data_IF_986121528153
#
_entry.id   IF_986121528153
#
_cell.length_a   1.000
_cell.length_b   1.000
_cell.length_c   1.000
_cell.angle_alpha   90.00
_cell.angle_beta   90.00
_cell.angle_gamma   90.00
#
_symmetry.space_group_name_H-M   'P 1'
#
loop_
_entity.id
_entity.type
_entity.pdbx_description
1 polymer ?
#
# COMPACT_ATOMS: atom_id res chain seq x y z
N UNK A 1 0.55 -33.41 -17.42
CA UNK A 1 -0.81 -32.87 -17.70
C UNK A 1 -1.86 -33.02 -16.82
N UNK A 2 -2.53 -34.32 -15.84
CA UNK A 2 -3.47 -34.40 -14.96
C UNK A 2 -2.98 -33.77 -13.47
N UNK A 3 -1.60 -33.58 -13.23
CA UNK A 3 -0.87 -33.14 -12.00
C UNK A 3 -1.09 -32.32 -11.91
N UNK A 4 -0.54 -31.32 -13.04
CA UNK A 4 -0.35 -29.61 -13.46
C UNK A 4 -2.34 -29.20 -13.12
N UNK A 5 -3.34 -30.03 -13.67
CA UNK A 5 -4.74 -29.75 -13.59
C UNK A 5 -5.02 -29.79 -12.01
N UNK A 6 -4.98 -30.50 -11.44
CA UNK A 6 -4.96 -31.31 -10.06
C UNK A 6 -4.22 -29.89 -8.85
N UNK A 7 -3.03 -29.87 -9.37
CA UNK A 7 -2.69 -28.66 -8.43
C UNK A 7 -3.33 -27.46 -8.75
N UNK A 8 -3.64 -27.02 -10.05
CA UNK A 8 -4.86 -25.96 -9.84
C UNK A 8 -6.15 -26.20 -9.64
N UNK A 9 -6.26 -27.11 -9.27
CA UNK A 9 -8.05 -27.36 -8.94
C UNK A 9 -7.88 -26.98 -6.98
N UNK A 10 -6.58 -27.46 -6.84
CA UNK A 10 -6.85 -27.60 -5.20
C UNK A 10 -6.26 -25.97 -4.75
N UNK A 11 -5.27 -25.31 -5.49
CA UNK A 11 -5.18 -23.89 -5.24
C UNK A 11 -6.34 -22.82 -5.70
N UNK A 12 -7.12 -23.47 -6.53
CA UNK A 12 -8.93 -22.43 -6.76
C UNK A 12 -9.43 -22.51 -5.74
N UNK A 13 -9.32 -23.98 -4.80
CA UNK A 13 -10.27 -24.66 -3.93
C UNK A 13 -9.72 -23.77 -2.47
N UNK A 14 -8.72 -23.85 -2.50
CA UNK A 14 -8.18 -22.85 -1.55
C UNK A 14 -7.97 -21.63 -1.42
N UNK A 15 -8.57 -21.34 -2.39
CA UNK A 15 -8.23 -19.53 -2.53
C UNK A 15 -9.99 -19.33 -2.41
N UNK A 16 -10.69 -20.32 -2.67
CA UNK A 16 -12.49 -19.73 -2.88
C UNK A 16 -12.87 -20.09 -1.18
N UNK A 17 -12.30 -20.91 -0.78
CA UNK A 17 -12.41 -21.06 0.60
C UNK A 17 -11.92 -19.92 1.73
N UNK A 18 -10.75 -19.60 1.62
CA UNK A 18 -9.98 -18.36 2.21
C UNK A 18 -10.96 -17.14 1.57
N UNK A 19 -12.04 -17.21 0.64
CA UNK A 19 -12.31 -16.16 0.38
C UNK A 19 -14.01 -15.97 0.90
N UNK A 20 -14.27 -17.33 1.12
CA UNK A 20 -15.49 -17.26 1.63
C UNK A 20 -15.36 -17.08 3.42
N UNK A 21 -14.32 -17.49 4.00
CA UNK A 21 -14.18 -17.34 5.42
C UNK A 21 -14.04 -15.99 5.33
N UNK A 22 -13.13 -15.01 4.88
CA UNK A 22 -13.21 -13.55 5.05
C UNK A 22 -14.50 -12.85 4.40
N UNK A 23 -15.75 -13.04 3.38
CA UNK A 23 -16.44 -12.76 3.14
C UNK A 23 -17.70 -13.05 4.01
N UNK A 24 -17.65 -14.48 5.10
CA UNK A 24 -18.46 -14.82 5.78
C UNK A 24 -19.26 -13.33 6.75
N UNK A 25 -18.46 -12.89 7.63
CA UNK A 25 -18.43 -11.73 8.76
C UNK A 25 -19.24 -10.56 7.92
N UNK A 26 -18.46 -10.19 6.72
CA UNK A 26 -19.54 -8.89 6.12
C UNK A 26 -20.93 -9.55 5.83
N UNK A 27 -20.93 -10.47 5.14
CA UNK A 27 -22.25 -11.22 4.71
C UNK A 27 -22.97 -11.31 5.45
N UNK A 28 -22.86 -11.57 6.87
CA UNK A 28 -23.28 -11.85 7.78
C UNK A 28 -23.89 -10.03 8.85
N UNK A 29 -22.58 -9.64 8.77
CA UNK A 29 -23.06 -7.86 9.44
C UNK A 29 -24.02 -7.30 8.06
N UNK A 30 -24.14 -7.54 6.59
CA UNK A 30 -25.09 -6.99 5.94
C UNK A 30 -26.57 -7.73 6.10
N UNK A 31 -26.59 -8.73 5.96
CA UNK A 31 -27.64 -9.32 6.67
C UNK A 31 -28.75 -8.99 8.13
N UNK A 32 -27.54 -9.00 9.00
CA UNK A 32 -27.98 -8.53 10.47
C UNK A 32 -28.35 -7.40 10.32
N UNK A 33 -28.25 -6.44 9.29
CA UNK A 33 -28.70 -4.52 9.42
C UNK A 33 -29.89 -4.69 8.63
N UNK A 34 -29.82 -5.43 8.55
CA UNK A 34 -31.84 -5.77 7.75
C UNK A 34 -32.44 -6.65 8.29
N UNK A 35 -31.86 -7.16 9.88
CA UNK A 35 -32.76 -8.04 10.44
C UNK A 35 -33.76 -6.84 11.38
N UNK A 36 -34.82 -7.62 12.38
CA UNK A 36 -35.31 -7.27 13.02
C UNK A 36 -34.23 -7.61 14.53
N UNK A 37 -34.60 -7.04 15.18
CA UNK A 37 -33.88 -7.54 17.01
C UNK A 37 -34.21 -8.90 17.52
N UNK A 38 -35.33 -9.24 17.06
CA UNK A 38 -35.85 -10.80 17.46
C UNK A 38 -35.53 -11.94 16.15
N UNK A 39 -34.94 -11.44 15.01
CA UNK A 39 -34.89 -12.00 14.49
C UNK A 39 -32.99 -12.69 14.31
N UNK A 40 -32.63 -11.85 14.84
CA UNK A 40 -31.09 -11.78 15.43
C UNK A 40 -30.82 -13.20 15.97
N UNK A 41 -31.37 -13.73 17.09
CA UNK A 41 -31.25 -15.43 17.44
C UNK A 41 -31.47 -15.87 16.59
N UNK A 42 -32.63 -15.92 15.98
CA UNK A 42 -32.45 -16.75 14.36
C UNK A 42 -31.32 -17.27 13.64
N UNK A 43 -30.98 -18.33 13.23
CA UNK A 43 -30.18 -18.59 12.59
C UNK A 43 -29.97 -19.02 11.15
N UNK A 44 -31.25 -18.26 10.52
CA UNK A 44 -31.25 -17.91 9.17
C UNK A 44 -30.29 -17.07 8.25
N UNK A 45 -29.36 -17.28 8.15
CA UNK A 45 -28.40 -16.30 7.04
C UNK A 45 -28.83 -15.05 6.40
N UNK A 46 -30.72 -14.95 6.17
CA UNK A 46 -31.24 -13.80 5.36
C UNK A 46 -32.32 -13.13 6.25
N UNK A 47 -32.68 -12.08 6.17
CA UNK A 47 -33.41 -11.39 7.04
C UNK A 47 -35.48 -12.34 6.07
N UNK A 48 -36.28 -12.68 7.19
CA UNK A 48 -37.31 -12.96 6.89
C UNK A 48 -38.03 -11.96 6.04
N UNK A 49 -38.10 -10.75 6.72
CA UNK A 49 -38.29 -9.52 6.54
C UNK A 49 -37.60 -8.33 6.46
N UNK A 50 -36.94 -7.93 5.47
CA UNK A 50 -35.85 -7.21 4.99
C UNK A 50 -36.29 -5.31 5.80
N UNK A 51 -35.29 -5.14 6.89
CA UNK A 51 -36.04 -3.82 7.17
C UNK A 51 -35.20 -2.78 6.88
N UNK A 52 -34.87 -1.80 6.09
CA UNK A 52 -34.54 -0.83 5.60
C UNK A 52 -34.79 0.47 6.50
N UNK A 53 -35.60 0.35 7.09
CA UNK A 53 -35.92 1.52 8.40
C UNK A 53 -34.48 1.45 9.04
N UNK A 54 -33.76 0.23 9.32
CA UNK A 54 -32.69 0.41 10.05
C UNK A 54 -31.63 1.41 9.81
N UNK A 55 -31.77 1.71 8.69
CA UNK A 55 -30.71 2.91 7.83
C UNK A 55 -30.58 4.01 8.60
N UNK A 56 -32.29 4.14 8.12
CA UNK A 56 -32.83 5.53 8.55
C UNK A 56 -32.71 6.08 10.07
N UNK A 57 -32.80 5.18 10.79
CA UNK A 57 -32.79 4.99 12.48
C UNK A 57 -31.46 5.47 12.66
N UNK A 58 -30.54 4.48 11.97
CA UNK A 58 -28.97 4.98 12.19
C UNK A 58 -28.28 6.14 11.94
N UNK A 59 -29.15 6.91 11.25
CA UNK A 59 -28.64 8.38 11.20
C UNK A 59 -29.54 9.50 11.51
N UNK A 60 -30.24 8.97 12.64
CA UNK A 60 -31.33 9.45 13.45
C UNK A 60 -30.90 9.13 14.95
N UNK A 61 -30.44 8.63 15.21
CA UNK A 61 -29.88 7.80 16.63
C UNK A 61 -28.49 8.65 16.52
N UNK A 62 -27.67 8.92 15.49
CA UNK A 62 -26.39 9.73 16.24
C UNK A 62 -26.08 10.63 14.49
N UNK A 63 -25.52 11.23 14.81
CA UNK A 63 -25.26 12.50 13.42
C UNK A 63 -23.95 11.78 12.44
N UNK A 64 -24.65 10.75 12.12
CA UNK A 64 -23.70 9.48 11.30
C UNK A 64 -22.87 9.86 10.17
N UNK A 65 -24.11 11.01 9.33
CA UNK A 65 -22.91 12.08 7.98
C UNK A 65 -22.28 12.78 8.09
N UNK A 66 -22.47 13.35 9.80
CA UNK A 66 -21.58 14.20 9.96
C UNK A 66 -20.29 13.76 10.09
N UNK A 67 -20.36 12.35 11.03
CA UNK A 67 -19.39 11.72 11.65
C UNK A 67 -18.52 10.91 10.44
N UNK A 68 -19.07 10.70 9.10
CA UNK A 68 -18.45 10.23 8.28
C UNK A 68 -17.57 11.13 7.74
N UNK A 69 -18.44 12.94 7.44
CA UNK A 69 -17.67 13.63 6.98
C UNK A 69 -16.30 13.86 7.49
N UNK A 70 -16.68 13.88 8.92
CA UNK A 70 -15.13 14.29 10.27
C UNK A 70 -14.13 13.47 9.73
N UNK A 71 -14.32 11.94 9.68
CA UNK A 71 -13.40 11.03 9.42
C UNK A 71 -13.37 11.23 8.09
N UNK A 72 -13.37 11.11 6.77
CA UNK A 72 -12.75 11.93 5.49
C UNK A 72 -12.60 13.04 5.76
N UNK A 73 -12.55 14.05 6.18
CA UNK A 73 -11.65 14.99 6.71
C UNK A 73 -10.49 14.72 7.15
N UNK A 74 -10.40 14.17 8.34
CA UNK A 74 -9.63 13.17 9.63
C UNK A 74 -8.24 12.84 8.31
N UNK A 75 -9.10 11.72 7.67
CA UNK A 75 -7.81 10.64 7.02
C UNK A 75 -7.62 11.00 5.40
N UNK A 76 -7.67 12.37 5.29
CA UNK A 76 -7.68 13.13 3.91
C UNK A 76 -6.38 13.97 4.35
N UNK A 77 -6.34 14.89 5.68
CA UNK A 77 -5.42 15.63 5.73
C UNK A 77 -4.30 15.28 6.01
N UNK A 78 -4.45 13.92 6.99
CA UNK A 78 -3.53 13.55 7.46
C UNK A 78 -2.81 12.12 6.77
N UNK A 79 -3.38 11.84 5.76
CA UNK A 79 -3.10 11.00 4.50
C UNK A 79 -2.16 11.89 3.41
N UNK A 80 -2.69 13.16 3.01
CA UNK A 80 -2.17 14.55 2.65
C UNK A 80 -0.91 14.81 3.31
N UNK A 81 -0.78 15.16 4.29
CA UNK A 81 0.28 15.32 5.30
C UNK A 81 1.32 14.36 5.20
N UNK A 82 0.85 13.34 5.53
CA UNK A 82 2.10 12.31 6.04
C UNK A 82 3.07 11.68 4.14
N UNK A 83 1.93 11.69 3.20
CA UNK A 83 2.03 11.79 1.65
C UNK A 83 3.53 12.81 1.76
N UNK A 84 2.75 13.65 1.90
CA UNK A 84 3.95 14.93 1.26
C UNK A 84 5.45 15.07 2.56
N UNK A 85 4.99 14.73 3.94
CA UNK A 85 6.36 14.64 4.33
C UNK A 85 7.29 13.94 4.37
N UNK A 86 6.50 12.38 4.40
CA UNK A 86 6.96 11.22 4.56
C UNK A 86 7.53 11.19 2.98
N UNK A 87 7.81 11.96 1.57
CA UNK A 87 8.26 11.93 0.51
C UNK A 87 9.21 12.57 0.64
N UNK A 88 9.26 13.72 0.90
CA UNK A 88 10.17 14.40 1.17
C UNK A 88 11.60 14.21 2.58
N UNK A 89 10.87 13.41 3.15
CA UNK A 89 11.95 12.73 4.29
C UNK A 89 12.87 11.60 3.35
N UNK A 90 11.53 10.99 2.74
CA UNK A 90 12.62 10.15 2.40
C UNK A 90 13.28 10.05 0.99
N UNK A 91 13.39 10.90 0.18
CA UNK A 91 14.05 12.35 -0.87
C UNK A 91 15.21 12.35 -0.30
N UNK A 92 14.70 12.88 1.13
CA UNK A 92 16.54 13.65 1.74
C UNK A 92 17.35 12.67 2.27
N UNK A 93 16.51 11.23 2.69
CA UNK A 93 17.22 9.95 3.18
C UNK A 93 18.12 9.51 1.93
N UNK A 94 17.44 9.39 1.06
CA UNK A 94 17.82 8.33 -0.38
C UNK A 94 18.87 9.47 -1.23
N UNK A 95 18.62 10.95 -1.53
CA UNK A 95 19.14 11.30 -1.88
C UNK A 95 20.24 12.63 -1.76
N UNK A 96 20.32 13.12 -0.68
CA UNK A 96 20.70 14.30 -0.18
C UNK A 96 22.31 13.42 0.45
N UNK A 97 23.33 14.18 0.65
CA UNK A 97 24.38 13.84 1.40
C UNK A 97 24.69 14.49 2.21
N UNK A 98 24.57 14.14 3.75
CA UNK A 98 25.09 15.06 4.80
C UNK A 98 25.38 14.30 5.67
N UNK A 99 26.32 14.40 6.75
CA UNK A 99 26.96 13.69 8.08
C UNK A 99 25.73 13.68 9.13
N UNK A 100 25.91 12.11 8.86
CA UNK A 100 25.54 11.22 10.22
C UNK A 100 23.70 10.97 9.57
N UNK A 101 23.62 10.57 8.02
CA UNK A 101 22.37 10.53 7.88
C UNK A 101 21.77 9.11 8.04
N UNK A 102 22.99 7.87 7.93
CA UNK A 102 22.52 7.14 7.87
C UNK A 102 22.15 6.26 9.56
N UNK A 103 22.38 7.36 10.58
CA UNK A 103 22.64 7.15 11.95
C UNK A 103 21.33 7.58 12.70
N UNK A 104 21.14 8.74 11.63
CA UNK A 104 19.65 9.72 11.64
C UNK A 104 18.68 8.70 11.52
N UNK A 105 18.99 7.76 9.96
CA UNK A 105 18.15 6.74 9.66
C UNK A 105 17.70 5.97 10.61
N UNK A 106 18.47 5.39 10.98
CA UNK A 106 18.63 4.43 12.00
C UNK A 106 18.13 4.81 13.31
N UNK A 107 18.12 5.35 13.63
CA UNK A 107 17.17 6.76 15.26
C UNK A 107 15.79 6.28 14.42
N UNK A 108 15.41 6.83 13.28
CA UNK A 108 14.01 7.48 12.79
C UNK A 108 13.31 5.55 13.19
N UNK A 109 14.01 4.74 12.62
CA UNK A 109 13.29 3.16 12.78
C UNK A 109 13.08 2.42 14.07
N UNK A 110 13.94 3.12 14.72
CA UNK A 110 14.01 2.99 16.31
C UNK A 110 12.56 3.32 16.93
N UNK A 111 12.05 4.48 16.36
CA UNK A 111 11.11 4.77 16.55
C UNK A 111 9.82 3.78 16.61
N UNK A 112 10.04 2.99 15.67
CA UNK A 112 8.70 1.53 15.18
C UNK A 112 9.02 0.95 16.65
N UNK A 113 9.94 0.84 17.19
CA UNK A 113 10.06 -0.28 18.35
C UNK A 113 9.46 0.54 19.91
N UNK A 114 9.14 1.72 19.54
CA UNK A 114 7.81 2.59 20.45
C UNK A 114 6.50 2.16 20.41
N UNK A 115 6.15 1.17 21.56
CA UNK A 115 4.72 0.91 21.42
C UNK A 115 3.64 2.30 20.98
N UNK A 116 2.66 2.45 20.61
CA UNK A 116 2.06 3.56 20.78
C UNK A 116 1.25 3.73 22.02
N UNK A 117 1.12 2.95 22.92
CA UNK A 117 0.54 3.10 24.04
C UNK A 117 1.03 4.05 25.13
N UNK A 118 2.28 3.99 25.09
CA UNK A 118 3.47 5.05 25.79
C UNK A 118 3.30 6.03 25.08
N UNK A 119 3.25 6.18 23.99
CA UNK A 119 3.17 8.01 23.15
C UNK A 119 2.01 8.96 23.54
N UNK A 120 0.65 7.66 24.15
CA UNK A 120 -0.71 8.55 24.33
C UNK A 120 -0.20 9.70 25.30
N UNK A 121 0.03 8.77 26.22
CA UNK A 121 -0.11 10.31 27.56
C UNK A 121 1.13 11.21 27.06
N UNK A 122 1.97 11.23 27.31
CA UNK A 122 2.41 12.56 26.27
C UNK A 122 2.23 12.99 25.77
N UNK A 123 1.63 12.42 24.31
CA UNK A 123 0.58 13.39 23.17
C UNK A 123 -0.42 14.04 23.71
N UNK A 124 -1.30 13.82 24.70
CA UNK A 124 -2.47 14.36 25.19
C UNK A 124 -2.23 15.25 26.15
N UNK A 125 -1.27 14.91 26.92
CA UNK A 125 -0.61 16.14 27.93
C UNK A 125 -0.12 17.53 26.88
N UNK A 126 0.26 17.45 25.86
CA UNK A 126 0.80 18.59 24.95
C UNK A 126 -0.55 19.09 24.36
N UNK A 127 -1.03 18.39 23.70
CA UNK A 127 -2.65 18.82 23.30
C UNK A 127 -3.74 19.18 24.21
N UNK A 128 -2.83 18.90 25.17
CA UNK A 128 -3.95 19.89 26.40
C UNK A 128 -3.86 20.86 26.97
N UNK A 129 -1.79 21.28 26.40
CA UNK A 129 -0.91 22.09 26.95
C UNK A 129 -1.31 23.50 25.58
N UNK A 130 -1.22 22.86 24.42
CA UNK A 130 -1.81 23.79 23.35
C UNK A 130 -3.61 24.47 23.30
N UNK A 131 -4.06 23.31 24.25
CA UNK A 131 -5.98 24.12 24.10
C UNK A 131 -6.09 23.55 23.56
N UNK A 132 -5.76 22.29 22.80
CA UNK A 132 -6.64 21.71 21.37
C UNK A 132 -7.28 20.91 21.37
N UNK A 133 -7.55 20.11 23.20
CA UNK A 133 -8.59 19.45 23.39
C UNK A 133 -10.39 19.59 22.93
N UNK A 134 -11.13 18.36 22.09
CA UNK A 134 -12.05 18.64 22.11
C UNK A 134 -12.59 19.51 20.52
N UNK A 135 -11.18 20.00 19.55
CA UNK A 135 -11.09 20.25 18.40
C UNK A 135 -10.63 19.23 17.26
N UNK A 136 -11.19 19.48 16.28
CA UNK A 136 -10.56 18.62 14.86
C UNK A 136 -8.50 18.69 14.65
N UNK A 137 -8.18 19.85 15.07
CA UNK A 137 -6.86 19.87 15.48
C UNK A 137 -6.04 18.56 16.08
N UNK A 138 -6.63 18.23 17.30
CA UNK A 138 -6.18 17.36 18.40
C UNK A 138 -6.01 16.21 17.07
N UNK A 139 -6.83 15.84 16.42
CA UNK A 139 -6.68 14.25 15.62
C UNK A 139 -5.77 14.62 15.11
N UNK A 140 -5.75 15.74 13.87
CA UNK A 140 -5.08 15.84 12.50
C UNK A 140 -3.70 16.15 12.83
N UNK A 141 -3.11 17.06 13.77
CA UNK A 141 -2.00 17.30 13.79
C UNK A 141 -0.85 16.31 14.09
N UNK A 142 -1.72 15.64 15.48
CA UNK A 142 -0.21 14.70 15.59
C UNK A 142 0.23 13.61 14.34
N UNK A 143 -1.01 13.18 13.64
CA UNK A 143 -0.76 12.58 12.34
C UNK A 143 0.22 12.87 11.38
N UNK A 144 -0.16 14.58 11.11
CA UNK A 144 0.47 14.90 10.11
C UNK A 144 1.55 14.87 9.74
N UNK A 145 2.70 15.41 10.60
CA UNK A 145 4.25 15.11 10.02
C UNK A 145 4.85 14.11 9.38
N UNK A 146 4.02 12.82 9.02
CA UNK A 146 4.43 11.62 8.42
C UNK A 146 4.87 10.71 9.48
N UNK A 147 5.60 9.51 9.30
CA UNK A 147 5.83 8.15 9.68
C UNK A 147 7.03 7.73 9.71
N UNK A 148 7.36 6.92 10.83
CA UNK A 148 9.05 6.13 10.62
C UNK A 148 8.43 5.47 9.61
N UNK A 149 7.65 4.66 9.52
CA UNK A 149 7.27 3.62 8.04
C UNK A 149 7.31 4.02 6.83
N UNK A 150 6.28 5.10 6.51
CA UNK A 150 6.04 6.16 5.50
C UNK A 150 7.45 6.27 4.99
N UNK A 151 8.24 7.27 5.80
CA UNK A 151 9.60 7.67 5.54
C UNK A 151 10.50 6.95 4.98
N UNK A 152 10.77 5.79 5.75
CA UNK A 152 11.57 4.48 5.50
C UNK A 152 11.13 4.28 3.68
N UNK A 153 9.33 3.32 3.42
CA UNK A 153 9.40 2.86 2.46
C UNK A 153 9.38 3.91 1.59
N UNK A 154 9.17 5.44 1.11
CA UNK A 154 9.43 6.34 0.30
C UNK A 154 11.02 6.41 0.32
N UNK A 155 11.87 6.25 1.21
CA UNK A 155 13.02 6.05 0.81
C UNK A 155 13.38 5.17 -0.21
N UNK A 156 13.25 3.48 0.41
CA UNK A 156 13.03 2.10 -0.39
C UNK A 156 13.10 2.42 -1.73
N UNK A 157 11.81 2.86 -1.87
CA UNK A 157 11.20 3.16 -3.57
C UNK A 157 12.05 4.64 -4.31
N UNK A 158 12.50 5.19 -3.13
CA UNK A 158 13.79 6.44 -4.20
C UNK A 158 15.06 6.18 -4.64
N UNK A 159 15.60 4.79 -3.39
CA UNK A 159 16.57 3.85 -3.81
C UNK A 159 17.11 3.08 -4.73
N UNK A 160 15.72 2.67 -5.28
CA UNK A 160 15.36 1.96 -6.62
C UNK A 160 15.73 2.34 -8.00
N UNK A 161 15.83 4.02 -8.12
CA UNK A 161 15.51 4.57 -9.31
C UNK A 161 17.08 4.73 -9.68
N UNK A 162 17.60 4.57 -11.12
CA UNK A 162 18.73 4.67 -11.45
C UNK A 162 19.15 6.27 -11.16
N UNK A 163 20.34 6.76 -10.68
CA UNK A 163 21.00 8.21 -10.26
C UNK A 163 21.45 8.89 -11.42
N UNK A 164 21.39 8.47 -12.78
CA UNK A 164 21.76 9.13 -13.97
C UNK A 164 20.41 9.82 -14.54
N UNK A 165 19.09 9.85 -13.52
CA UNK A 165 18.08 10.32 -13.96
C UNK A 165 18.12 11.90 -13.44
N UNK A 166 18.80 11.87 -11.82
CA UNK A 166 18.91 12.95 -11.53
C UNK A 166 20.28 13.90 -12.14
N UNK A 167 21.31 12.85 -12.18
CA UNK A 167 22.33 13.24 -13.20
C UNK A 167 22.21 14.62 -14.32
N UNK A 168 21.17 13.83 -14.96
CA UNK A 168 20.54 14.26 -16.36
C UNK A 168 19.25 15.37 -16.35
N UNK A 169 18.59 15.87 -14.99
CA UNK A 169 18.23 16.33 -14.62
C UNK A 169 19.14 17.81 -14.14
N UNK A 170 20.01 17.14 -13.51
CA UNK A 170 21.18 18.63 -13.06
C UNK A 170 21.62 19.31 -14.02
N UNK A 171 22.05 18.56 -15.12
CA UNK A 171 22.90 18.70 -16.18
C UNK A 171 21.99 19.75 -17.14
N UNK A 172 20.46 19.53 -17.10
CA UNK A 172 19.39 20.21 -17.65
C UNK A 172 19.34 21.88 -16.95
N UNK A 173 20.14 21.86 -15.79
CA UNK A 173 19.88 23.37 -14.58
C UNK A 173 18.30 23.01 -13.64
N UNK A 174 18.40 21.91 -13.71
CA UNK A 174 16.99 21.64 -12.49
C UNK A 174 17.78 21.96 -11.13
N UNK A 175 17.17 22.40 -10.30
CA UNK A 175 17.25 22.68 -8.80
C UNK A 175 16.70 21.25 -8.01
N UNK A 176 17.37 20.96 -6.93
CA UNK A 176 17.20 20.22 -6.07
C UNK A 176 15.56 19.65 -5.86
N UNK A 177 14.72 20.88 -5.87
CA UNK A 177 13.41 21.04 -5.74
C UNK A 177 12.66 20.39 -6.73
N UNK A 178 13.43 21.51 -7.79
CA UNK A 178 12.92 20.41 -9.53
C UNK A 178 12.64 19.03 -9.80
N UNK A 179 14.33 18.72 -9.53
CA UNK A 179 14.24 17.11 -9.29
C UNK A 179 13.30 15.89 -8.71
N UNK A 180 13.08 16.45 -7.02
CA UNK A 180 12.42 15.68 -6.80
C UNK A 180 11.02 15.92 -6.86
N UNK A 181 10.44 17.01 -7.59
CA UNK A 181 9.29 17.37 -7.68
C UNK A 181 8.42 17.06 -8.95
N UNK A 182 9.46 17.10 -9.63
CA UNK A 182 9.11 17.12 -11.34
C UNK A 182 9.76 15.96 -11.91
N UNK A 183 11.12 15.44 -11.53
CA UNK A 183 11.35 14.17 -11.80
C UNK A 183 11.22 12.77 -10.99
N UNK A 184 11.59 12.80 -10.08
CA UNK A 184 11.71 11.57 -9.19
C UNK A 184 10.47 11.24 -8.91
N UNK A 185 9.73 12.27 -7.74
CA UNK A 185 8.34 11.78 -7.42
C UNK A 185 7.22 11.60 -8.42
N UNK A 186 7.00 11.42 -9.75
CA UNK A 186 6.22 11.00 -10.83
C UNK A 186 6.27 9.74 -10.75
N UNK A 187 7.72 9.09 -10.77
CA UNK A 187 8.62 7.65 -10.94
C UNK A 187 7.98 7.29 -9.71
N UNK A 188 7.64 7.57 -8.49
CA UNK A 188 7.56 7.29 -7.49
C UNK A 188 5.47 7.03 -7.10
N UNK A 189 4.97 7.37 -7.85
CA UNK A 189 3.61 6.72 -8.10
C UNK A 189 3.19 6.03 -7.20
N UNK A 190 3.75 4.19 -7.75
CA UNK A 190 2.83 3.47 -7.38
C UNK A 190 3.93 3.23 -5.48
N UNK A 191 4.82 3.96 -5.34
CA UNK A 191 5.23 4.40 -3.22
C UNK A 191 4.30 5.22 -2.89
N UNK A 192 3.77 6.29 -3.67
CA UNK A 192 2.83 7.24 -3.02
C UNK A 192 1.58 7.09 -2.85
N UNK A 193 0.88 5.90 -3.99
CA UNK A 193 0.07 5.38 -3.85
C UNK A 193 -0.08 4.51 -2.84
N UNK A 194 0.68 3.27 -2.39
CA UNK A 194 0.85 2.48 -1.12
C UNK A 194 1.04 3.15 0.11
N UNK A 195 1.56 4.26 0.18
CA UNK A 195 1.52 4.82 1.64
C UNK A 195 0.48 5.71 1.63
N UNK A 196 -0.36 6.11 0.68
CA UNK A 196 -1.70 6.59 0.99
C UNK A 196 -2.80 5.94 1.21
N UNK A 197 -2.73 4.69 0.74
CA UNK A 197 -3.87 3.83 0.93
C UNK A 197 -3.61 3.63 1.97
N UNK A 198 -2.22 2.56 2.52
CA UNK A 198 -1.78 2.32 4.17
C UNK A 198 -1.91 3.55 5.43
N UNK A 199 -2.08 4.57 5.37
CA UNK A 199 -1.97 5.93 5.93
C UNK A 199 -3.41 6.11 6.00
N UNK A 200 -4.50 6.17 4.74
CA UNK A 200 -5.88 5.85 4.99
C UNK A 200 -6.35 4.93 5.83
N UNK A 201 -6.26 3.95 5.25
CA UNK A 201 -6.53 2.77 6.38
C UNK A 201 -6.83 3.07 7.89
N UNK A 202 -5.32 3.25 8.54
CA UNK A 202 -4.88 3.43 9.50
C UNK A 202 -5.60 4.05 10.35
N UNK A 203 -5.69 5.91 9.58
CA UNK A 203 -6.65 6.75 10.10
C UNK A 203 -7.90 6.73 10.22
N UNK A 204 -8.35 5.92 9.17
CA UNK A 204 -10.03 5.77 9.02
C UNK A 204 -10.66 4.51 10.45
N UNK A 205 -9.73 3.59 10.71
CA UNK A 205 -9.72 2.58 11.86
C UNK A 205 -9.40 3.23 13.26
N UNK A 206 -9.00 4.59 12.91
CA UNK A 206 -8.69 4.92 14.56
C UNK A 206 -9.71 5.08 15.26
N UNK A 207 -9.65 4.59 16.36
CA UNK A 207 -10.31 4.35 17.45
C UNK A 207 -10.38 5.32 18.74
N UNK A 208 -8.52 4.37 19.32
CA UNK A 208 -8.10 5.31 20.58
C UNK A 208 -8.10 6.55 20.30
N UNK A 209 -7.35 7.26 19.42
CA UNK A 209 -7.24 9.01 19.64
C UNK A 209 -8.46 9.94 19.82
N UNK A 210 -9.71 9.09 18.88
CA UNK A 210 -10.60 10.07 19.13
C UNK A 210 -11.32 10.06 20.02
N UNK A 211 -11.22 8.55 20.66
CA UNK A 211 -11.94 8.61 22.09
C UNK A 211 -11.87 9.41 23.34
N UNK A 212 -10.50 9.48 23.04
CA UNK A 212 -9.39 10.33 24.07
C UNK A 212 -9.59 11.85 23.83
N UNK A 213 -9.72 12.53 22.79
CA UNK A 213 -9.38 13.54 22.64
C UNK A 213 -10.90 14.33 22.33
N UNK A 214 -11.91 13.92 21.64
CA UNK A 214 -13.32 14.08 21.40
C UNK A 214 -14.15 13.82 21.94
N UNK A 215 -15.03 14.81 22.57
CA UNK A 215 -16.17 14.81 23.72
C UNK A 215 -17.64 15.32 22.80
N UNK A 216 -17.48 15.86 22.12
CA UNK A 216 -18.40 16.28 21.73
C UNK A 216 -18.74 15.71 20.69
N UNK A 217 -19.96 15.56 20.10
CA UNK A 217 -20.65 14.45 19.09
C UNK A 217 -20.75 15.49 17.50
N UNK A 218 -20.03 16.35 17.51
CA UNK A 218 -19.50 17.47 16.82
C UNK A 218 -18.19 16.95 15.86
N UNK A 219 -17.69 16.72 16.12
CA UNK A 219 -16.18 16.37 16.05
C UNK A 219 -16.01 15.05 15.66
N UNK A 220 -16.91 14.06 16.38
CA UNK A 220 -16.57 12.79 16.45
C UNK A 220 -16.41 11.53 15.21
N UNK A 221 -15.83 10.95 15.05
CA UNK A 221 -15.50 10.19 14.07
C UNK A 221 -16.24 9.07 13.68
N UNK A 222 -16.81 8.32 12.52
CA UNK A 222 -17.58 7.24 12.17
C UNK A 222 -17.65 5.89 13.48
N UNK A 223 -16.09 5.73 13.77
CA UNK A 223 -15.41 4.56 14.41
C UNK A 223 -16.14 5.04 16.24
N UNK A 224 -15.92 6.33 16.83
CA UNK A 224 -16.46 6.74 17.37
C UNK A 224 -17.60 6.84 17.61
N UNK A 225 -18.44 7.12 16.84
CA UNK A 225 -19.99 6.67 16.44
C UNK A 225 -20.73 5.46 17.11
N UNK A 226 -20.24 4.77 16.04
CA UNK A 226 -20.33 3.07 16.35
C UNK A 226 -20.68 2.65 17.89
N UNK A 227 -19.38 3.25 18.65
CA UNK A 227 -19.21 2.54 19.85
C UNK A 227 -20.13 3.54 20.98
N UNK A 228 -20.77 4.54 20.59
CA UNK A 228 -21.84 5.62 21.13
C UNK A 228 -23.72 5.00 20.53
N UNK A 229 -23.49 4.12 19.63
CA UNK A 229 -24.70 3.39 19.54
C UNK A 229 -24.40 2.36 20.26
N UNK A 230 -23.34 1.99 20.88
CA UNK A 230 -23.43 0.46 21.87
C UNK A 230 -24.22 1.22 23.59
N UNK A 231 -25.21 0.82 23.70
CA UNK A 231 -25.64 1.32 24.80
C UNK A 231 -25.46 1.10 26.47
N UNK A 232 -25.81 1.67 27.33
CA UNK A 232 -25.21 1.37 28.27
C UNK A 232 -25.79 -0.14 28.83
N UNK A 233 -27.19 0.09 28.67
CA UNK A 233 -27.90 -1.16 29.60
C UNK A 233 -28.51 -2.17 28.24
N UNK A 234 -28.79 -1.83 26.67
CA UNK A 234 -28.90 -2.39 26.13
C UNK A 234 -28.64 -1.52 24.27
N UNK A 235 -28.05 -2.73 23.73
CA UNK A 235 -27.51 -2.32 22.06
C UNK A 235 -28.67 -2.96 21.49
N UNK A 236 -29.13 -1.88 20.52
CA UNK A 236 -29.76 -2.16 19.44
C UNK A 236 -28.74 -3.04 17.76
N UNK A 237 -29.17 -4.16 17.89
CA UNK A 237 -27.48 -5.13 16.97
C UNK A 237 -27.78 -4.41 15.41
N UNK A 238 -29.28 -4.65 14.75
CA UNK A 238 -29.16 -4.27 13.51
C UNK A 238 -29.40 -3.29 13.66
N UNK A 239 -29.80 -1.81 14.38
CA UNK A 239 -28.55 -0.19 13.75
C UNK A 239 -27.32 -0.25 13.94
N UNK A 240 -26.44 -1.14 15.05
CA UNK A 240 -25.29 -1.11 14.81
C UNK A 240 -24.81 -1.25 13.57
N UNK A 241 -25.31 -2.76 13.15
CA UNK A 241 -24.78 -3.60 11.95
C UNK A 241 -24.89 -2.44 11.01
N UNK A 242 -26.26 -1.53 10.70
CA UNK A 242 -26.68 -0.86 9.59
C UNK A 242 -25.57 0.21 9.46
N UNK A 243 -24.90 0.76 10.45
CA UNK A 243 -23.90 2.13 10.71
C UNK A 243 -23.05 1.22 10.42
N UNK A 244 -22.49 0.04 10.75
CA UNK A 244 -21.14 -0.58 10.60
C UNK A 244 -21.16 -0.74 8.73
N UNK A 245 -22.13 -0.94 8.54
CA UNK A 245 -22.38 -1.11 6.80
C UNK A 245 -22.19 0.05 6.32
N UNK A 246 -22.82 1.23 6.38
CA UNK A 246 -22.36 2.54 6.15
C UNK A 246 -20.60 2.89 5.99
N UNK A 247 -20.39 3.27 7.13
CA UNK A 247 -18.70 3.11 7.58
C UNK A 247 -17.98 2.19 6.38
N UNK A 248 -18.34 0.62 6.45
CA UNK A 248 -17.45 0.18 5.61
C UNK A 248 -17.34 0.24 4.07
N UNK A 249 -18.53 1.17 3.52
CA UNK A 249 -18.48 1.98 2.28
C UNK A 249 -17.50 2.39 1.40
N UNK A 250 -17.47 3.53 1.97
CA UNK A 250 -15.92 4.16 1.59
C UNK A 250 -14.37 3.78 1.49
N UNK A 251 -14.34 2.83 2.91
CA UNK A 251 -13.24 1.50 2.48
C UNK A 251 -13.29 1.00 1.47
N UNK A 252 -13.98 0.47 1.17
CA UNK A 252 -14.34 -0.69 0.17
C UNK A 252 -13.97 0.48 -1.39
N UNK A 253 -14.81 1.66 -1.01
CA UNK A 253 -14.43 2.56 -2.20
C UNK A 253 -12.74 2.51 -2.80
N UNK A 254 -12.20 3.08 -1.36
CA UNK A 254 -10.76 3.16 -1.50
C UNK A 254 -9.71 2.05 -2.16
N UNK A 255 -10.47 0.63 -1.39
CA UNK A 255 -9.68 -0.44 -1.75
C UNK A 255 -9.86 -0.79 -3.44
N UNK A 256 -11.43 -0.25 -3.94
CA UNK A 256 -11.05 -0.56 -5.20
C UNK A 256 -10.48 0.56 -6.20
N UNK A 257 -9.98 1.48 -5.71
CA UNK A 257 -8.87 2.18 -6.26
C UNK A 257 -7.72 1.90 -6.10
N UNK A 258 -7.56 1.35 -4.71
CA UNK A 258 -5.94 1.03 -4.28
C UNK A 258 -5.48 -0.23 -5.21
N UNK A 259 -6.57 -1.48 -5.39
CA UNK A 259 -6.16 -2.66 -6.05
C UNK A 259 -5.28 -2.28 -7.33
N UNK A 260 -5.43 -1.41 -7.91
CA UNK A 260 -4.73 -1.57 -9.37
C UNK A 260 -2.86 -1.03 -9.48
N UNK A 261 -3.45 0.37 -8.11
CA UNK A 261 -1.83 0.59 -7.63
C UNK A 261 -0.76 -0.66 -7.24
N UNK A 262 -1.60 -1.39 -6.09
CA UNK A 262 -1.21 -2.69 -5.20
C UNK A 262 -0.59 -3.35 -6.79
N UNK A 263 -1.40 -3.94 -7.57
CA UNK A 263 -0.70 -4.98 -8.54
C UNK A 263 0.71 -4.39 -9.07
N UNK A 264 0.52 -3.27 -9.73
CA UNK A 264 1.71 -2.46 -10.23
C UNK A 264 3.01 -2.36 -9.65
N UNK A 265 2.43 -2.28 -8.31
CA UNK A 265 3.80 -1.94 -6.93
C UNK A 265 4.32 -3.36 -6.70
N UNK A 266 3.67 -4.18 -6.76
CA UNK A 266 4.09 -5.84 -6.44
C UNK A 266 4.91 -6.25 -7.96
N UNK A 267 4.22 -5.89 -9.02
CA UNK A 267 4.91 -6.23 -10.50
C UNK A 267 6.68 -6.07 -10.61
N UNK A 268 7.06 -4.72 -9.65
CA UNK A 268 8.48 -4.12 -9.68
C UNK A 268 8.96 -4.97 -8.90
N UNK A 269 8.67 -5.35 -8.16
CA UNK A 269 9.33 -6.29 -6.66
C UNK A 269 9.39 -7.76 -7.67
N UNK A 270 9.01 -8.19 -8.53
CA UNK A 270 8.65 -9.16 -8.94
C UNK A 270 9.50 -9.31 -10.30
N UNK A 271 10.60 -8.62 -10.94
CA UNK A 271 11.40 -8.66 -12.21
C UNK A 271 12.70 -8.93 -10.78
N UNK A 272 12.74 -10.64 -10.90
CA UNK A 272 13.68 -11.10 -10.84
C UNK A 272 14.52 -10.40 -11.63
N UNK A 273 15.66 -9.73 -11.49
CA UNK A 273 16.97 -9.72 -12.36
C UNK A 273 17.18 -11.30 -12.96
N UNK A 274 16.75 -11.98 -13.45
CA UNK A 274 17.31 -12.93 -14.06
C UNK A 274 18.90 -12.24 -14.80
N UNK A 275 20.14 -12.96 -13.67
CA UNK A 275 21.06 -12.94 -14.16
C UNK A 275 21.23 -13.78 -15.24
N UNK A 276 20.84 -13.87 -16.95
CA UNK A 276 21.62 -14.70 -17.45
C UNK A 276 22.89 -14.62 -17.27
N UNK A 277 23.52 -15.73 -17.11
CA UNK A 277 24.77 -16.22 -16.89
C UNK A 277 24.94 -16.61 -18.58
N UNK A 278 25.59 -16.26 -19.49
CA UNK A 278 26.24 -16.12 -20.28
C UNK A 278 25.10 -16.51 -22.05
N UNK A 279 25.34 -15.23 -22.61
CA UNK A 279 25.58 -15.09 -23.84
C UNK A 279 25.30 -13.66 -24.69
N UNK A 280 26.70 -13.15 -25.35
CA UNK A 280 26.37 -11.82 -25.32
C UNK A 280 25.52 -11.70 -26.96
N UNK A 281 24.44 -11.83 -26.51
CA UNK A 281 22.99 -10.91 -27.74
C UNK A 281 22.43 -10.57 -26.61
N UNK A 282 22.01 -9.08 -26.97
CA UNK A 282 20.53 -8.52 -26.75
C UNK A 282 20.01 -8.83 -27.97
N UNK A 283 18.71 -9.12 -27.84
CA UNK A 283 17.29 -9.47 -28.09
C UNK A 283 16.26 -9.64 -26.77
N UNK A 284 15.42 -8.42 -27.14
CA UNK A 284 14.42 -8.12 -26.05
C UNK A 284 13.45 -8.72 -26.33
N UNK A 285 13.85 -10.30 -25.70
CA UNK A 285 12.49 -11.02 -25.57
C UNK A 285 11.25 -10.69 -24.35
N UNK A 286 10.34 -9.83 -24.77
CA UNK A 286 9.00 -9.93 -24.13
C UNK A 286 8.02 -11.71 -24.33
N UNK A 287 8.67 -12.41 -23.02
CA UNK A 287 7.88 -13.40 -23.53
C UNK A 287 6.92 -13.35 -22.35
N UNK A 288 5.48 -13.46 -22.56
CA UNK A 288 4.00 -13.29 -22.52
C UNK A 288 3.76 -15.07 -22.21
N UNK A 289 3.47 -15.57 -21.09
CA UNK A 289 3.17 -16.81 -21.00
C UNK A 289 1.82 -17.19 -21.19
N UNK A 290 1.93 -17.55 -22.87
CA UNK A 290 0.70 -17.95 -23.74
C UNK A 290 0.73 -19.61 -23.70
N UNK A 291 -0.25 -20.33 -22.94
CA UNK A 291 -0.15 -21.85 -23.04
C UNK A 291 -0.89 -21.75 -24.48
N UNK A 292 -0.35 -22.61 -25.09
CA UNK A 292 -0.12 -22.89 -26.33
C UNK A 292 0.87 -22.71 -27.60
N UNK A 293 1.25 -24.01 -27.39
CA UNK A 293 2.77 -24.58 -28.27
C UNK A 293 2.17 -24.46 -30.29
N UNK A 294 2.85 -23.09 -30.52
CA UNK A 294 2.94 -23.31 -31.62
C UNK A 294 4.29 -22.14 -32.59
N UNK A 295 5.61 -22.45 -32.69
CA UNK A 295 6.96 -22.15 -32.91
C UNK A 295 6.36 -22.06 -34.21
N UNK A 296 6.01 -21.42 -35.50
CA UNK A 296 6.10 -21.11 -36.60
C UNK A 296 7.77 -19.98 -37.38
N UNK A 297 8.99 -21.15 -37.26
CA UNK A 297 9.98 -20.56 -37.63
C UNK A 297 9.72 -20.16 -39.15
N UNK A 298 9.83 -18.77 -39.53
CA UNK A 298 9.72 -18.35 -40.58
C UNK A 298 11.42 -17.73 -40.64
N UNK A 299 11.91 -18.72 -41.68
CA UNK A 299 13.21 -18.34 -42.10
C UNK A 299 13.14 -18.05 -43.58
N UNK A 300 13.44 -16.66 -43.66
CA UNK A 300 13.94 -15.91 -44.72
C UNK A 300 15.37 -15.99 -44.97
N UNK A 301 15.75 -16.62 -45.99
CA UNK A 301 17.12 -16.79 -46.55
C UNK A 301 16.39 -15.58 -47.73
N UNK A 302 17.61 -14.56 -47.89
CA UNK A 302 18.31 -13.90 -49.23
C UNK A 302 19.51 -13.29 -49.05
N UNK A 303 20.61 -14.13 -49.51
CA UNK A 303 22.13 -13.06 -50.27
C UNK A 303 21.66 -12.49 -51.19
N UNK A 304 22.98 -12.45 -52.13
CA UNK A 304 24.54 -12.27 -51.96
C UNK A 304 25.04 -10.63 -52.26
N UNK A 305 26.33 -10.59 -52.01
CA UNK A 305 27.18 -9.62 -52.66
C UNK A 305 28.22 -9.18 -52.18
N UNK A 306 29.34 -9.33 -52.61
CA UNK A 306 31.13 -9.22 -51.88
C UNK A 306 31.79 -7.78 -52.15
N UNK A 307 32.51 -7.44 -51.06
CA UNK A 307 34.14 -7.15 -51.54
C UNK A 307 34.91 -6.48 -50.34
N UNK A 308 36.19 -6.88 -50.48
CA UNK A 308 37.41 -6.73 -50.16
C UNK A 308 37.36 -5.93 -48.15
N UNK A 309 38.33 -6.37 -47.63
CA UNK A 309 40.03 -6.17 -47.54
C UNK A 309 40.60 -6.93 -46.98
N UNK A 310 41.94 -7.41 -47.40
CA UNK A 310 42.74 -8.40 -47.11
C UNK A 310 43.37 -8.37 -45.92
N UNK A 311 44.94 -9.43 -45.60
CA UNK A 311 45.03 -10.43 -44.70
C UNK A 311 46.03 -10.01 -43.70
N UNK A 312 46.19 -10.62 -42.83
CA UNK A 312 47.71 -10.94 -42.28
C UNK A 312 47.47 -12.37 -41.46
N UNK A 313 48.62 -12.86 -41.91
CA UNK A 313 49.02 -14.17 -41.46
C UNK A 313 50.32 -14.29 -40.99
N UNK A 314 50.21 -15.28 -39.92
CA UNK A 314 51.50 -16.22 -39.30
C UNK A 314 50.80 -16.46 -38.23
N UNK A 315 50.50 -18.09 -38.22
CA UNK A 315 51.78 -18.93 -37.81
C UNK A 315 51.54 -19.58 -36.64
N UNK A 316 50.55 -20.60 -36.26
CA UNK A 316 51.59 -21.77 -35.96
C UNK A 316 52.34 -22.17 -35.11
N UNK A 317 52.43 -22.87 -33.77
CA UNK A 317 52.91 -23.89 -32.81
C UNK A 317 51.94 -24.01 -32.01
N UNK A 318 51.21 -25.35 -31.36
CA UNK A 318 52.19 -26.70 -31.49
C UNK A 318 52.54 -26.12 -29.88
N UNK A 319 51.97 -26.74 -28.77
CA UNK A 319 51.77 -28.14 -28.52
C UNK A 319 51.74 -28.56 -26.75
N UNK A 320 51.37 -29.31 -26.32
CA UNK A 320 52.15 -30.29 -24.64
C UNK A 320 52.99 -30.35 -23.78
N UNK A 321 52.20 -29.73 -23.01
CA UNK A 321 52.19 -30.96 -21.96
C UNK A 321 53.83 -31.03 -20.48
N UNK A 322 53.58 -30.74 -19.55
CA UNK A 322 54.30 -31.38 -18.40
C UNK A 322 54.83 -30.55 -17.38
N UNK A 323 54.96 -31.42 -16.44
CA UNK A 323 55.55 -30.83 -14.70
C UNK A 323 55.29 -29.63 -13.84
N UNK A 324 54.76 -29.49 -12.87
CA UNK A 324 55.12 -30.56 -11.49
C UNK A 324 56.53 -30.48 -11.27
N UNK A 325 55.99 -30.24 -9.81
CA UNK A 325 56.96 -30.29 -8.40
C UNK A 325 58.45 -28.65 -8.33
N UNK A 326 58.23 -28.61 -7.03
CA UNK A 326 59.05 -27.90 -6.23
C UNK A 326 59.23 -26.12 -6.01
N UNK A 327 58.92 -25.83 -4.71
CA UNK A 327 58.69 -24.26 -4.04
C UNK A 327 58.05 -24.29 -3.29
#
# INVERSE_FOLDING_TARGET
MRTRLTAGLLTYLALILVAWCALLPILWSVSASLKSDGELLDAAPLPAHPRWSNYREAFDAIPLGRMLANTVLYAACVTAGQVFFCSLAGYAFARLRFPGREALFLGYLATLMVPLTVTVIPQFLLMRWFGWMDTPWAMIVPGLFGSAFGTYLMRQFFQTLPIELEEAAILDGCTPWQVYWRVLLPHTKPAVMVLAVLTWITVWNDFLWPLIMIQRNEYATATLGLVRLQGQYSTNWPLLMAAATVILLPLLLIYAIAQRAFIRGISLSGLVLQRHSCSGEWVAAASVMGESGLVLSASSESGPGPDMVGPVVTGEDEGDEQAADLG
#
